data_IF_420918577502
#
_entry.id   IF_420918577502
#
_cell.length_a   1.000
_cell.length_b   1.000
_cell.length_c   1.000
_cell.angle_alpha   90.00
_cell.angle_beta   90.00
_cell.angle_gamma   90.00
#
_symmetry.space_group_name_H-M   'P 1'
#
loop_
_entity.id
_entity.type
_entity.pdbx_description
1 polymer ?
#
# COMPACT_ATOMS: atom_id res chain seq x y z
N UNK A 1 -10.47 -61.17 -45.24
CA UNK A 1 -11.41 -61.17 -44.16
C UNK A 1 -10.39 -60.08 -42.76
N UNK A 2 -11.12 -59.08 -42.45
CA UNK A 2 -10.97 -57.76 -41.56
C UNK A 2 -9.47 -58.22 -40.36
N UNK A 3 -8.76 -57.77 -39.70
CA UNK A 3 -8.51 -56.76 -38.70
C UNK A 3 -7.08 -56.81 -38.17
N UNK A 4 -6.37 -55.56 -37.76
CA UNK A 4 -6.80 -54.23 -37.63
C UNK A 4 -5.60 -53.54 -37.47
N UNK A 5 -6.40 -51.97 -37.69
CA UNK A 5 -5.44 -50.86 -37.70
C UNK A 5 -4.73 -50.55 -36.21
N UNK A 6 -3.76 -50.99 -35.60
CA UNK A 6 -3.46 -50.36 -34.36
C UNK A 6 -3.35 -48.77 -34.01
N UNK A 7 -4.61 -48.17 -33.74
CA UNK A 7 -4.10 -46.90 -33.36
C UNK A 7 -3.18 -46.61 -32.03
N UNK A 8 -1.81 -45.84 -31.99
CA UNK A 8 -1.32 -45.35 -31.18
C UNK A 8 -2.03 -44.31 -30.51
N UNK A 9 -2.37 -45.01 -29.41
CA UNK A 9 -2.88 -43.63 -28.15
C UNK A 9 -1.99 -42.98 -27.69
N UNK A 10 -1.92 -41.95 -27.78
CA UNK A 10 -0.90 -40.74 -26.84
C UNK A 10 -1.38 -41.13 -26.10
N UNK A 11 -0.72 -41.36 -24.73
CA UNK A 11 -1.85 -41.26 -23.71
C UNK A 11 -2.11 -39.66 -22.75
N UNK A 12 -3.30 -39.86 -22.20
CA UNK A 12 -3.42 -38.94 -21.29
C UNK A 12 -3.21 -37.91 -20.07
N UNK A 13 -1.82 -38.23 -20.38
CA UNK A 13 -1.16 -38.00 -18.95
C UNK A 13 -0.81 -36.37 -19.11
N UNK A 14 -0.49 -35.42 -20.38
CA UNK A 14 0.00 -34.36 -20.56
C UNK A 14 -1.54 -33.71 -19.93
N UNK A 15 -2.53 -33.89 -19.82
CA UNK A 15 -3.83 -33.41 -19.16
C UNK A 15 -3.96 -33.48 -17.66
N UNK A 16 -3.36 -34.30 -17.30
CA UNK A 16 -3.71 -34.22 -16.00
C UNK A 16 -1.90 -33.83 -15.04
N UNK A 17 -0.94 -33.65 -16.06
CA UNK A 17 0.26 -32.42 -15.56
C UNK A 17 -0.14 -30.78 -15.42
N UNK A 18 -0.94 -30.65 -16.48
CA UNK A 18 -1.46 -29.38 -16.96
C UNK A 18 -3.13 -29.10 -15.72
N UNK A 19 -3.30 -30.11 -15.49
CA UNK A 19 -4.92 -29.92 -14.23
C UNK A 19 -3.57 -29.83 -12.97
N UNK A 20 -2.55 -30.57 -12.92
CA UNK A 20 -1.78 -30.20 -10.97
C UNK A 20 -1.09 -29.09 -11.14
N UNK A 21 -0.62 -28.31 -12.30
CA UNK A 21 0.20 -27.42 -12.77
C UNK A 21 -1.16 -25.96 -12.42
N UNK A 22 -2.36 -26.23 -12.91
CA UNK A 22 -3.58 -25.34 -12.73
C UNK A 22 -3.82 -24.78 -11.19
N UNK A 23 -4.36 -26.46 -10.62
CA UNK A 23 -4.60 -26.26 -9.08
C UNK A 23 -3.66 -25.87 -8.11
N UNK A 24 -1.98 -25.72 -8.48
CA UNK A 24 -1.21 -25.39 -7.67
C UNK A 24 -1.03 -23.98 -7.64
N UNK A 25 -1.23 -23.34 -9.03
CA UNK A 25 -1.40 -21.84 -9.05
C UNK A 25 -2.54 -21.34 -8.82
N UNK A 26 -3.50 -21.96 -8.73
CA UNK A 26 -4.95 -21.52 -8.48
C UNK A 26 -5.10 -21.54 -6.61
N UNK A 27 -4.21 -22.70 -5.95
CA UNK A 27 -4.03 -22.81 -4.40
C UNK A 27 -3.20 -21.02 -4.08
N UNK A 28 -2.08 -20.92 -4.54
CA UNK A 28 -1.04 -20.17 -4.57
C UNK A 28 -1.52 -19.14 -4.18
N UNK A 29 -2.38 -18.78 -5.53
CA UNK A 29 -3.40 -17.25 -5.44
C UNK A 29 -4.57 -17.18 -4.28
N UNK A 30 -5.48 -17.76 -4.06
CA UNK A 30 -5.66 -17.99 -3.02
C UNK A 30 -5.18 -17.60 -1.31
N UNK A 31 -4.43 -18.87 -1.35
CA UNK A 31 -3.11 -18.83 -0.17
C UNK A 31 -2.97 -17.06 -0.18
N UNK A 32 -1.80 -16.45 -1.08
CA UNK A 32 -1.18 -14.73 -1.04
C UNK A 32 -2.77 -13.83 -0.95
N UNK A 33 -4.55 -14.52 -1.59
CA UNK A 33 -4.77 -13.30 -0.98
C UNK A 33 -5.46 -13.47 0.05
N UNK A 34 -5.44 -14.85 0.79
CA UNK A 34 -5.87 -14.54 1.62
C UNK A 34 -4.80 -14.02 3.47
N UNK A 35 -3.38 -14.73 3.06
CA UNK A 35 -2.09 -13.70 3.58
C UNK A 35 -2.36 -12.35 3.40
N UNK A 36 -2.53 -11.46 2.48
CA UNK A 36 -2.82 -9.86 2.10
C UNK A 36 -3.81 -9.77 3.16
N UNK A 37 -5.04 -10.58 2.81
CA UNK A 37 -6.24 -9.73 3.79
C UNK A 37 -6.04 -9.55 5.23
N UNK A 38 -5.35 -10.95 6.04
CA UNK A 38 -5.14 -10.93 7.29
C UNK A 38 -4.22 -9.91 7.44
N UNK A 39 -2.98 -9.24 6.62
CA UNK A 39 -2.03 -8.18 6.69
C UNK A 39 -3.05 -7.02 7.08
N UNK A 40 -4.20 -6.94 6.37
CA UNK A 40 -4.63 -5.33 6.01
C UNK A 40 -5.43 -5.25 7.33
N UNK A 41 -6.43 -6.51 7.74
CA UNK A 41 -7.16 -6.39 8.87
C UNK A 41 -6.06 -5.74 10.08
N UNK A 42 -4.88 -6.31 10.08
CA UNK A 42 -3.78 -5.98 11.09
C UNK A 42 -3.26 -4.37 11.26
N UNK A 43 -3.52 -4.71 9.88
CA UNK A 43 -2.91 -2.74 9.71
C UNK A 43 -4.31 -1.87 10.10
N UNK A 44 -5.23 -2.64 9.89
CA UNK A 44 -6.41 -1.63 10.06
C UNK A 44 -6.45 -1.58 11.99
N UNK A 45 -6.15 -2.76 12.43
CA UNK A 45 -6.34 -2.81 13.92
C UNK A 45 -5.71 -1.65 14.45
N UNK A 46 -3.99 -1.47 13.77
CA UNK A 46 -3.14 -1.04 14.50
C UNK A 46 -2.93 0.49 13.97
N UNK A 47 -3.38 0.76 12.70
CA UNK A 47 -3.91 2.17 12.43
C UNK A 47 -5.15 2.54 12.71
N UNK A 48 -5.78 2.31 13.86
CA UNK A 48 -6.88 3.00 14.51
C UNK A 48 -6.26 3.18 16.10
N UNK A 49 -5.00 2.97 16.38
CA UNK A 49 -4.12 2.99 17.45
C UNK A 49 -3.31 4.45 17.52
N UNK A 50 -3.19 4.92 15.85
CA UNK A 50 -1.92 5.52 15.17
C UNK A 50 -3.07 6.83 15.11
N UNK A 51 -3.59 6.51 14.00
CA UNK A 51 -4.13 7.51 12.86
C UNK A 51 -5.44 8.28 13.91
N UNK A 52 -6.03 9.19 14.42
CA UNK A 52 -7.16 9.50 15.20
C UNK A 52 -8.08 9.95 14.52
N UNK A 53 -8.34 9.35 13.19
CA UNK A 53 -9.51 9.37 12.18
C UNK A 53 -10.22 7.75 12.14
N UNK A 54 -11.40 8.11 11.44
CA UNK A 54 -12.26 6.75 11.40
C UNK A 54 -12.07 6.51 10.00
N UNK A 55 -11.04 4.72 9.92
CA UNK A 55 -10.41 4.40 8.69
C UNK A 55 -11.73 4.31 7.68
N UNK A 56 -12.65 4.04 8.28
CA UNK A 56 -13.69 3.37 7.03
C UNK A 56 -14.41 4.65 6.64
N UNK A 57 -14.02 5.77 7.20
CA UNK A 57 -14.77 7.55 6.98
C UNK A 57 -13.65 7.90 5.63
N UNK A 58 -12.67 7.59 5.45
CA UNK A 58 -11.52 7.98 4.80
C UNK A 58 -11.01 7.50 3.96
N UNK A 59 -10.93 8.00 2.77
CA UNK A 59 -9.53 7.74 1.43
C UNK A 59 -7.98 8.42 1.87
N UNK A 60 -7.18 7.49 1.75
CA UNK A 60 -5.79 7.57 1.65
C UNK A 60 -5.45 7.66 -0.29
N UNK A 61 -4.78 8.93 -0.32
CA UNK A 61 -4.27 8.77 -1.90
C UNK A 61 -3.08 9.05 -2.00
N UNK A 62 -2.41 8.00 -2.80
CA UNK A 62 -0.80 7.95 -2.63
C UNK A 62 -0.27 8.15 -4.07
N UNK A 63 0.00 9.11 -4.46
CA UNK A 63 0.39 9.50 -5.75
C UNK A 63 1.48 9.58 -6.11
N UNK A 64 2.56 9.15 -6.81
CA UNK A 64 3.78 8.85 -7.10
C UNK A 64 4.17 9.74 -8.02
N UNK A 65 5.10 11.02 -8.12
CA UNK A 65 5.22 11.99 -8.73
C UNK A 65 6.85 12.09 -9.31
N UNK A 66 6.97 12.54 -10.29
CA UNK A 66 8.42 12.47 -11.19
C UNK A 66 9.58 12.71 -9.99
N UNK A 67 9.56 13.52 -9.27
CA UNK A 67 10.19 13.87 -8.48
C UNK A 67 10.01 13.86 -6.72
N UNK A 68 9.16 12.92 -6.52
CA UNK A 68 9.16 12.28 -4.97
C UNK A 68 7.49 11.92 -5.30
N UNK A 69 6.57 12.46 -4.37
CA UNK A 69 5.24 11.91 -4.48
C UNK A 69 3.97 12.80 -3.81
N UNK A 70 3.34 12.44 -3.33
CA UNK A 70 2.16 13.23 -3.17
C UNK A 70 0.62 12.42 -1.98
N UNK A 71 1.39 12.66 -0.81
CA UNK A 71 0.05 11.84 -0.12
C UNK A 71 -1.10 12.94 0.51
N UNK A 72 -2.40 12.09 -0.11
CA UNK A 72 -3.70 13.02 0.45
C UNK A 72 -4.90 11.78 1.18
N UNK A 73 -4.69 12.89 2.34
CA UNK A 73 -6.28 11.83 2.87
C UNK A 73 -7.12 13.04 3.28
N UNK A 74 -8.82 12.44 2.81
CA UNK A 74 -9.88 13.09 2.61
C UNK A 74 -11.17 12.27 3.38
N UNK A 75 -12.14 13.08 4.22
CA UNK A 75 -12.99 12.34 4.40
C UNK A 75 -14.13 11.74 3.24
N UNK A 76 -14.62 10.79 3.29
CA UNK A 76 -15.83 10.88 2.23
C UNK A 76 -16.89 11.62 1.82
N UNK A 77 -17.20 11.94 3.14
CA UNK A 77 -18.48 12.98 3.49
C UNK A 77 -17.87 14.36 4.00
N UNK A 78 -18.18 14.90 2.86
CA UNK A 78 -17.60 16.53 3.12
C UNK A 78 -18.13 17.25 4.35
N UNK A 79 -19.36 16.40 5.14
CA UNK A 79 -20.26 16.78 6.04
C UNK A 79 -19.79 16.74 7.79
N UNK A 80 -18.76 15.60 7.57
CA UNK A 80 -17.90 15.02 8.38
C UNK A 80 -16.99 16.38 9.29
N UNK A 81 -16.69 17.52 9.55
CA UNK A 81 -16.12 18.34 10.20
C UNK A 81 -15.28 18.12 11.41
N UNK A 82 -15.84 16.70 12.38
CA UNK A 82 -14.90 16.07 13.06
C UNK A 82 -13.64 14.98 12.47
N UNK A 83 -14.16 14.81 11.19
CA UNK A 83 -12.70 13.74 10.36
C UNK A 83 -11.87 15.09 10.00
N UNK A 84 -12.43 15.50 8.99
CA UNK A 84 -11.79 16.82 8.71
C UNK A 84 -10.42 17.38 9.65
N UNK A 85 -11.10 17.77 10.75
CA UNK A 85 -10.31 18.21 11.43
C UNK A 85 -9.36 17.10 12.28
N UNK A 86 -9.48 16.12 12.21
CA UNK A 86 -8.46 15.16 12.79
C UNK A 86 -7.45 14.60 11.58
N UNK A 87 -7.73 14.68 10.04
CA UNK A 87 -6.91 14.37 9.27
C UNK A 87 -5.94 15.73 9.48
N UNK A 88 -6.42 16.93 8.97
CA UNK A 88 -5.82 17.95 9.49
C UNK A 88 -4.41 18.10 10.64
N UNK A 89 -5.06 17.99 11.52
CA UNK A 89 -4.11 17.72 12.40
C UNK A 89 -3.62 16.78 13.01
N UNK A 90 -3.83 15.40 11.62
CA UNK A 90 -2.77 14.57 12.16
C UNK A 90 -1.42 14.49 10.98
N UNK A 91 -2.17 15.23 9.96
CA UNK A 91 -1.17 15.36 8.65
C UNK A 91 -0.48 16.44 9.24
N UNK A 92 -0.57 17.48 10.03
CA UNK A 92 0.52 18.78 9.96
C UNK A 92 1.46 17.89 10.57
N UNK A 93 0.98 17.42 12.19
CA UNK A 93 2.51 16.31 12.69
C UNK A 93 3.10 15.44 11.87
N UNK A 94 2.32 14.82 11.32
CA UNK A 94 3.31 14.05 10.65
C UNK A 94 4.47 14.49 9.51
N UNK A 95 4.17 15.60 9.10
CA UNK A 95 4.85 16.21 8.16
C UNK A 95 5.85 17.10 8.98
N UNK A 96 5.78 17.35 10.67
CA UNK A 96 6.76 17.83 11.23
C UNK A 96 7.73 16.61 11.41
N UNK A 97 7.16 15.11 11.84
CA UNK A 97 8.26 13.87 12.36
C UNK A 97 8.81 13.69 10.94
N UNK A 98 8.15 13.22 9.90
CA UNK A 98 8.57 13.32 8.21
C UNK A 98 9.94 14.56 8.42
N UNK A 99 9.84 15.66 8.21
CA UNK A 99 11.07 16.52 8.09
C UNK A 99 12.00 15.96 8.98
N UNK A 100 11.88 15.70 10.37
CA UNK A 100 12.69 15.42 11.24
C UNK A 100 13.49 14.13 11.01
N UNK A 101 12.83 13.54 9.93
CA UNK A 101 12.81 11.94 10.14
C UNK A 101 13.22 10.79 10.71
N UNK A 102 11.50 11.46 11.11
CA UNK A 102 10.82 10.34 12.25
C UNK A 102 9.95 9.57 10.79
N UNK A 103 9.92 8.40 11.30
CA UNK A 103 8.73 7.56 10.57
C UNK A 103 8.11 6.37 11.24
N UNK A 104 8.38 6.67 12.62
CA UNK A 104 7.69 5.50 13.81
C UNK A 104 6.63 5.72 13.43
N UNK A 105 5.67 6.42 13.42
CA UNK A 105 3.93 6.04 12.98
C UNK A 105 3.78 5.43 11.74
N UNK A 106 4.28 5.46 10.89
CA UNK A 106 4.62 4.53 9.61
C UNK A 106 4.54 3.00 9.91
N UNK A 107 5.91 2.96 10.67
CA UNK A 107 6.43 1.39 11.14
C UNK A 107 5.54 0.89 12.06
N UNK A 108 4.97 2.16 12.95
CA UNK A 108 3.75 0.95 14.46
C UNK A 108 2.65 0.34 13.27
N UNK A 109 2.62 1.20 12.55
CA UNK A 109 1.27 0.24 11.72
C UNK A 109 1.68 -1.09 10.81
N UNK A 110 2.55 -0.37 9.67
CA UNK A 110 3.15 -1.44 8.51
C UNK A 110 4.14 -2.20 8.83
N UNK A 111 4.78 -2.23 10.31
CA UNK A 111 6.46 -2.56 10.81
C UNK A 111 7.62 -1.96 9.78
N UNK A 112 8.91 -2.12 10.55
CA UNK A 112 9.84 -1.45 10.30
C UNK A 112 10.65 -1.66 9.21
N UNK A 113 9.95 -2.76 8.66
CA UNK A 113 10.52 -3.54 7.12
C UNK A 113 9.69 -3.38 5.84
N UNK A 114 8.71 -2.05 6.05
CA UNK A 114 8.03 -1.56 4.93
C UNK A 114 8.91 -0.84 3.81
N UNK A 115 8.43 -1.24 2.57
CA UNK A 115 9.31 -0.72 1.76
C UNK A 115 9.56 0.60 1.39
N UNK A 116 10.62 1.21 1.61
CA UNK A 116 10.86 2.44 1.13
C UNK A 116 12.15 3.38 2.80
N UNK A 117 10.93 3.10 3.45
CA UNK A 117 10.69 3.77 5.08
C UNK A 117 12.46 3.58 5.74
N UNK A 118 13.06 2.64 5.48
CA UNK A 118 14.90 2.89 5.83
C UNK A 118 15.67 3.73 5.13
N UNK A 119 15.56 4.30 3.80
CA UNK A 119 15.68 5.03 2.94
C UNK A 119 15.29 6.56 3.26
N UNK A 120 14.05 6.42 3.30
CA UNK A 120 12.89 7.72 3.67
C UNK A 120 13.98 8.21 5.20
N UNK A 121 14.08 7.33 5.89
CA UNK A 121 14.36 7.74 7.13
C UNK A 121 16.35 8.39 7.61
N UNK A 122 17.03 7.70 6.72
CA UNK A 122 18.48 7.76 6.26
C UNK A 122 18.16 9.38 5.28
N UNK A 123 17.37 9.39 4.55
CA UNK A 123 17.37 10.56 3.27
C UNK A 123 16.81 12.01 3.91
N UNK A 124 16.34 11.78 5.12
CA UNK A 124 15.31 12.63 5.07
C UNK A 124 16.17 14.48 5.05
N UNK A 125 17.06 14.56 5.27
CA UNK A 125 17.85 16.33 4.98
C UNK A 125 18.23 16.10 3.56
N UNK A 126 17.56 15.28 2.75
CA UNK A 126 17.87 15.45 1.29
C UNK A 126 16.39 15.89 0.42
N UNK A 127 15.19 15.52 1.63
CA UNK A 127 13.96 15.52 0.72
C UNK A 127 13.22 17.08 1.21
N UNK A 128 12.51 17.78 0.61
CA UNK A 128 11.43 18.72 1.73
C UNK A 128 9.66 17.99 1.48
N UNK A 129 9.52 17.95 2.93
CA UNK A 129 8.03 17.47 3.22
C UNK A 129 7.25 18.59 3.39
N UNK A 130 6.37 18.94 2.76
CA UNK A 130 5.29 20.15 3.13
C UNK A 130 3.70 20.12 2.80
N UNK A 131 3.45 20.12 3.87
CA UNK A 131 1.60 20.10 4.24
C UNK A 131 0.87 21.18 3.34
N UNK A 132 -0.26 21.18 2.94
CA UNK A 132 -1.41 21.46 2.67
C UNK A 132 -2.55 21.30 3.04
N UNK A 133 -3.45 22.44 3.47
CA UNK A 133 -4.83 22.03 4.11
C UNK A 133 -5.58 22.12 2.92
N UNK A 134 -6.57 21.06 3.15
CA UNK A 134 -7.55 21.00 2.06
C UNK A 134 -9.16 21.51 2.83
N UNK A 135 -10.21 21.51 1.83
CA UNK A 135 -11.83 21.53 2.98
C UNK A 135 -11.73 20.36 3.35
N UNK A 136 -11.63 19.23 2.75
CA UNK A 136 -11.62 17.81 2.84
C UNK A 136 -11.04 17.43 3.52
N UNK A 137 -9.87 17.95 3.98
CA UNK A 137 -8.81 16.69 4.43
C UNK A 137 -7.50 17.63 4.37
N UNK A 138 -6.73 16.98 4.00
CA UNK A 138 -4.94 17.65 3.86
C UNK A 138 -4.57 16.43 3.46
N UNK A 139 -3.15 16.81 2.62
CA UNK A 139 -1.88 16.69 1.40
C UNK A 139 -0.60 16.85 2.45
N UNK A 140 0.21 16.32 1.71
CA UNK A 140 1.61 16.30 2.17
C UNK A 140 2.27 16.15 0.93
N UNK A 141 2.95 17.08 0.68
CA UNK A 141 3.75 17.00 -0.90
C UNK A 141 5.60 16.35 -0.41
N UNK A 142 6.20 15.34 -0.89
CA UNK A 142 7.43 15.41 -0.63
C UNK A 142 8.27 15.24 -1.57
N UNK A 143 9.14 16.19 -1.78
CA UNK A 143 10.13 16.80 -3.15
C UNK A 143 11.53 16.39 -2.74
N UNK A 144 12.18 15.39 -3.90
CA UNK A 144 13.55 15.33 -3.44
C UNK A 144 14.21 15.51 -4.86
N UNK A 145 15.72 15.71 -5.06
CA UNK A 145 16.46 15.76 -6.40
C UNK A 145 17.28 14.54 -6.50
N UNK A 146 17.37 13.58 -5.48
CA UNK A 146 17.81 12.00 -5.38
C UNK A 146 16.98 11.07 -6.16
N UNK A 147 17.06 10.75 -7.32
CA UNK A 147 16.48 9.41 -7.53
C UNK A 147 15.86 8.20 -6.99
N UNK A 148 16.98 7.99 -6.06
CA UNK A 148 16.95 7.02 -5.21
C UNK A 148 15.82 7.39 -4.05
N UNK A 149 15.71 8.43 -3.86
CA UNK A 149 14.27 8.76 -2.88
C UNK A 149 13.52 8.92 -3.05
N UNK A 150 12.98 9.54 -4.74
CA UNK A 150 11.81 9.16 -5.45
C UNK A 150 11.88 7.82 -5.26
N UNK A 151 12.20 7.07 -6.14
CA UNK A 151 12.23 5.54 -5.76
C UNK A 151 11.76 4.73 -4.25
N UNK A 152 12.48 5.08 -3.49
CA UNK A 152 11.40 4.91 -1.82
C UNK A 152 10.81 5.54 -1.62
N UNK A 153 10.46 6.96 -2.29
CA UNK A 153 8.73 7.54 -1.80
C UNK A 153 7.89 6.68 -2.87
N UNK A 154 7.52 6.42 -3.92
CA UNK A 154 7.33 5.24 -4.87
C UNK A 154 6.94 3.90 -4.11
N UNK A 155 7.88 3.22 -3.99
CA UNK A 155 8.06 2.01 -2.90
C UNK A 155 7.38 2.46 -1.44
N UNK A 156 7.12 3.06 -0.80
CA UNK A 156 6.55 3.08 0.49
C UNK A 156 4.96 3.40 0.03
N UNK A 157 4.61 4.54 -1.13
CA UNK A 157 3.53 4.62 -1.09
C UNK A 157 2.77 3.31 -1.82
N UNK A 158 3.31 2.33 -3.01
CA UNK A 158 2.56 1.23 -3.33
C UNK A 158 2.59 -0.13 -2.07
N UNK A 159 3.48 0.60 -1.08
CA UNK A 159 3.44 -0.98 0.19
C UNK A 159 1.77 0.02 0.53
N UNK A 160 1.97 1.20 1.13
CA UNK A 160 0.56 1.44 1.73
C UNK A 160 -0.69 1.84 1.02
N UNK A 161 -1.00 1.80 0.04
CA UNK A 161 -1.86 1.29 -0.74
C UNK A 161 -2.38 -0.28 -0.73
N UNK A 162 -1.04 -1.18 -1.08
CA UNK A 162 -1.61 -2.90 -0.72
C UNK A 162 -1.75 -2.84 1.02
N UNK A 163 -1.49 -2.22 1.94
CA UNK A 163 -1.68 -2.06 3.57
C UNK A 163 -2.96 -1.80 3.74
N UNK A 164 -3.07 -0.77 3.04
CA UNK A 164 -4.61 -0.18 3.24
C UNK A 164 -5.77 -0.31 2.75
N UNK A 165 -5.49 -1.78 1.60
CA UNK A 165 -6.99 -1.78 1.10
C UNK A 165 -7.50 -1.00 0.95
N UNK A 166 -9.02 -1.34 0.97
CA UNK A 166 -9.99 -0.32 -0.34
C UNK A 166 -9.67 1.29 0.56
N UNK A 167 -9.38 1.46 1.63
CA UNK A 167 -9.04 2.46 2.13
C UNK A 167 -7.65 3.47 1.90
N UNK A 168 -7.50 3.16 0.33
CA UNK A 168 -6.23 3.65 0.02
C UNK A 168 -6.15 3.60 -1.28
N UNK A 169 -6.17 4.66 -2.69
CA UNK A 169 -5.59 4.49 -3.89
C UNK A 169 -4.38 5.08 -4.19
#
# INVERSE_FOLDING_TARGET
MKVNNQLIHRPKIFWIAGLIALAIVIGASLYRQAVLHQRQAEVAMRGAQVMPFDLEKTTHHFEPLPDGGLQTVVADSPIDPEQVKLIQSHLKEETAKFQAGDFSDPAAIHGDAMPGLKQLRAGHRNMTVEYTTLPDGGQIRYTTQQPALVAAVHDWFAAQRSDHGHHAQ
#
